data_IF_865152025777
#
_entry.id   IF_865152025777
#
_cell.length_a   1.000
_cell.length_b   1.000
_cell.length_c   1.000
_cell.angle_alpha   90.00
_cell.angle_beta   90.00
_cell.angle_gamma   90.00
#
_symmetry.space_group_name_H-M   'P 1'
#
loop_
_entity.id
_entity.type
_entity.pdbx_description
1 polymer ?
#
# COMPACT_ATOMS: atom_id res chain seq x y z
N UNK A 1 7.92 -31.95 29.30
CA UNK A 1 8.12 -32.89 28.09
C UNK A 1 6.20 -32.57 27.68
N UNK A 2 6.57 -32.20 26.60
CA UNK A 2 5.06 -31.78 25.86
C UNK A 2 4.78 -33.67 24.30
N UNK A 3 3.62 -33.82 24.63
CA UNK A 3 3.39 -35.29 23.72
C UNK A 3 3.65 -35.04 22.68
N UNK A 4 4.48 -35.77 21.55
CA UNK A 4 5.11 -35.33 20.30
C UNK A 4 3.54 -35.52 19.47
N UNK A 5 3.71 -34.69 18.62
CA UNK A 5 2.30 -34.01 17.51
C UNK A 5 3.10 -33.86 16.36
N UNK A 6 2.68 -34.87 15.41
CA UNK A 6 3.11 -34.54 13.59
C UNK A 6 2.36 -33.42 13.37
N UNK A 7 0.81 -33.28 13.64
CA UNK A 7 -0.06 -32.15 13.15
C UNK A 7 0.47 -30.94 13.89
N UNK A 8 0.72 -30.44 14.53
CA UNK A 8 1.17 -29.47 15.84
C UNK A 8 2.84 -29.09 15.24
N UNK A 9 3.24 -30.11 14.59
CA UNK A 9 4.99 -29.83 13.86
C UNK A 9 4.23 -29.12 12.31
N UNK A 10 3.67 -29.91 11.84
CA UNK A 10 3.08 -29.53 10.49
C UNK A 10 2.35 -27.97 10.33
N UNK A 11 1.85 -27.65 11.58
CA UNK A 11 1.50 -26.42 11.30
C UNK A 11 2.21 -25.44 11.96
N UNK A 12 3.22 -25.67 12.63
CA UNK A 12 4.93 -24.61 13.14
C UNK A 12 5.08 -24.26 11.84
N UNK A 13 5.58 -25.49 11.06
CA UNK A 13 6.16 -25.31 9.60
C UNK A 13 5.15 -24.57 9.06
N UNK A 14 4.02 -24.56 8.86
CA UNK A 14 3.28 -23.38 7.61
C UNK A 14 3.45 -22.09 8.78
N UNK A 15 3.46 -22.24 9.78
CA UNK A 15 3.65 -20.48 10.35
C UNK A 15 4.95 -20.25 10.23
N UNK A 16 5.80 -20.64 10.28
CA UNK A 16 7.40 -20.21 9.90
C UNK A 16 7.35 -19.87 8.81
N UNK A 17 7.12 -20.81 7.53
CA UNK A 17 6.86 -20.54 6.47
C UNK A 17 5.97 -19.15 5.80
N UNK A 18 5.10 -18.90 6.56
CA UNK A 18 4.21 -17.55 6.14
C UNK A 18 5.22 -16.40 6.59
N UNK A 19 6.08 -16.59 7.24
CA UNK A 19 6.51 -15.60 8.08
C UNK A 19 7.37 -14.68 6.72
N UNK A 20 7.59 -15.30 5.45
CA UNK A 20 8.56 -15.28 4.74
C UNK A 20 9.78 -14.75 5.17
N UNK A 21 10.60 -15.18 6.26
CA UNK A 21 12.44 -14.67 6.85
C UNK A 21 12.96 -15.63 6.05
N UNK A 22 12.54 -16.73 6.08
CA UNK A 22 13.78 -17.83 6.29
C UNK A 22 13.67 -18.53 4.73
N UNK A 23 14.76 -18.84 3.88
CA UNK A 23 14.95 -19.05 2.55
C UNK A 23 14.89 -21.07 2.78
N UNK A 24 15.38 -21.63 3.75
CA UNK A 24 15.59 -22.96 4.06
C UNK A 24 15.22 -23.29 5.39
N UNK A 25 13.73 -23.89 5.68
CA UNK A 25 13.52 -25.13 7.19
C UNK A 25 13.78 -26.42 6.75
N UNK A 26 14.68 -27.22 7.55
CA UNK A 26 15.08 -28.13 7.86
C UNK A 26 14.35 -28.44 9.60
N UNK A 27 13.79 -29.47 9.41
CA UNK A 27 13.64 -30.05 10.77
C UNK A 27 13.99 -31.51 10.70
N UNK A 28 14.60 -31.77 11.44
CA UNK A 28 15.32 -32.91 11.96
C UNK A 28 14.82 -33.86 13.28
N UNK A 29 13.70 -34.35 13.87
CA UNK A 29 13.66 -35.10 14.94
C UNK A 29 14.94 -36.02 14.63
N UNK A 30 15.79 -36.01 16.11
CA UNK A 30 16.07 -37.01 16.56
C UNK A 30 15.96 -37.58 17.98
N UNK A 31 15.67 -38.72 17.97
CA UNK A 31 15.79 -39.88 19.45
C UNK A 31 16.67 -39.16 20.72
N UNK A 32 16.05 -38.37 21.40
CA UNK A 32 16.59 -37.90 23.22
C UNK A 32 18.10 -39.52 23.70
N UNK A 33 18.99 -39.62 23.59
CA UNK A 33 19.56 -40.62 24.02
C UNK A 33 20.27 -40.70 25.62
N UNK A 34 19.56 -39.23 26.07
CA UNK A 34 19.25 -39.51 27.71
C UNK A 34 17.90 -39.87 28.47
N UNK A 35 16.75 -39.71 27.61
CA UNK A 35 15.28 -40.31 28.35
C UNK A 35 14.91 -41.05 27.00
N UNK A 36 14.80 -42.26 27.77
CA UNK A 36 13.91 -43.78 26.96
C UNK A 36 12.87 -42.94 26.67
N UNK A 37 12.19 -42.58 24.79
CA UNK A 37 10.99 -42.34 24.35
C UNK A 37 11.04 -40.77 24.00
N UNK A 38 12.61 -40.54 24.63
CA UNK A 38 12.22 -38.95 24.31
C UNK A 38 12.53 -38.80 22.92
N UNK A 39 12.10 -37.59 22.36
CA UNK A 39 12.10 -36.90 20.74
C UNK A 39 12.64 -35.30 21.00
N UNK A 40 14.01 -35.16 20.54
CA UNK A 40 14.48 -33.55 19.88
C UNK A 40 14.65 -33.79 18.71
N UNK A 41 13.51 -32.21 18.86
CA UNK A 41 12.93 -31.66 17.41
C UNK A 41 14.64 -30.44 17.08
N UNK A 42 14.74 -30.69 16.11
CA UNK A 42 15.69 -29.67 15.44
C UNK A 42 15.29 -29.27 14.61
N UNK A 43 14.93 -27.97 14.57
CA UNK A 43 14.62 -26.88 13.69
C UNK A 43 16.02 -26.15 13.21
N UNK A 44 16.79 -26.34 12.26
CA UNK A 44 17.44 -25.36 11.19
C UNK A 44 17.00 -24.05 10.39
N UNK A 45 17.15 -23.22 10.90
CA UNK A 45 17.06 -21.99 9.37
C UNK A 45 17.83 -21.62 9.22
N UNK A 46 18.08 -20.85 7.59
CA UNK A 46 18.47 -20.60 7.10
C UNK A 46 17.89 -18.98 6.79
N UNK A 47 18.12 -17.74 7.33
CA UNK A 47 17.51 -16.50 6.95
C UNK A 47 17.36 -16.29 5.83
N UNK A 48 16.33 -15.77 4.70
CA UNK A 48 16.52 -15.13 3.36
C UNK A 48 16.98 -13.80 3.70
N UNK A 49 17.54 -13.32 2.43
CA UNK A 49 17.80 -12.11 1.95
C UNK A 49 17.21 -11.02 2.95
N UNK A 50 17.44 -10.09 3.83
CA UNK A 50 16.59 -9.08 4.41
C UNK A 50 16.45 -7.76 3.49
N UNK A 51 16.76 -7.45 2.43
CA UNK A 51 17.14 -6.27 1.74
C UNK A 51 17.34 -6.79 0.54
N UNK A 52 16.13 -5.96 0.24
CA UNK A 52 15.82 -5.98 -1.58
C UNK A 52 15.60 -4.76 -2.05
N UNK A 53 16.07 -4.55 -3.86
CA UNK A 53 15.68 -3.30 -4.37
C UNK A 53 15.13 -3.73 -5.78
N UNK A 54 13.78 -3.32 -6.11
CA UNK A 54 13.69 -4.00 -7.28
C UNK A 54 13.12 -2.48 -8.23
N UNK A 55 13.69 -2.48 -9.39
CA UNK A 55 14.02 -1.51 -10.31
C UNK A 55 13.07 -1.91 -11.49
N UNK A 56 11.90 -1.30 -11.48
CA UNK A 56 11.19 -1.33 -13.11
C UNK A 56 11.07 -0.31 -14.11
N UNK A 57 11.37 -0.70 -15.23
CA UNK A 57 11.63 0.40 -16.31
C UNK A 57 10.47 -0.06 -17.14
N UNK A 58 9.75 1.36 -17.29
CA UNK A 58 8.68 1.39 -18.19
C UNK A 58 9.04 2.64 -19.69
N UNK A 59 8.11 1.74 -20.61
CA UNK A 59 8.72 2.94 -21.92
C UNK A 59 7.43 3.24 -22.53
N UNK A 60 7.29 4.61 -22.71
CA UNK A 60 5.49 5.50 -23.11
C UNK A 60 6.05 5.62 -24.91
N UNK A 61 5.23 5.43 -25.53
CA UNK A 61 5.29 6.14 -26.69
C UNK A 61 4.00 6.78 -26.85
N UNK A 62 4.10 8.32 -26.83
CA UNK A 62 3.25 9.27 -26.85
C UNK A 62 3.10 9.27 -28.40
N UNK A 63 1.87 9.92 -28.86
CA UNK A 63 1.68 10.28 -30.25
C UNK A 63 2.13 11.99 -30.39
N UNK A 64 3.10 12.03 -31.19
CA UNK A 64 3.29 13.92 -31.27
C UNK A 64 1.77 14.30 -32.13
N UNK A 65 1.75 15.69 -32.21
CA UNK A 65 0.81 16.57 -32.83
C UNK A 65 0.17 16.47 -34.15
N UNK A 66 1.22 15.47 -34.69
CA UNK A 66 0.61 14.77 -36.50
C UNK A 66 -0.02 13.23 -36.26
N UNK A 67 -0.49 12.65 -34.83
CA UNK A 67 -0.90 11.32 -34.97
C UNK A 67 0.20 9.88 -34.72
N UNK A 68 1.40 10.38 -35.65
CA UNK A 68 2.64 9.58 -36.18
C UNK A 68 3.43 9.59 -34.37
N UNK A 69 4.27 8.13 -34.18
CA UNK A 69 4.53 8.39 -32.95
C UNK A 69 6.47 8.59 -33.90
N UNK A 70 7.14 9.92 -33.03
CA UNK A 70 8.08 9.88 -32.88
C UNK A 70 9.41 9.90 -32.06
N UNK A 71 10.82 9.64 -32.92
CA UNK A 71 11.31 9.00 -31.60
C UNK A 71 11.95 9.71 -30.09
N UNK A 72 11.77 11.44 -30.47
CA UNK A 72 11.45 12.10 -29.20
C UNK A 72 10.37 12.19 -28.22
N UNK A 73 9.86 10.74 -28.88
CA UNK A 73 8.33 10.45 -27.90
C UNK A 73 7.95 9.20 -26.97
N UNK A 74 9.22 9.15 -26.84
CA UNK A 74 9.97 8.07 -25.61
C UNK A 74 9.82 8.80 -24.38
N UNK A 75 9.03 8.64 -23.41
CA UNK A 75 8.83 8.79 -22.33
C UNK A 75 9.43 7.16 -21.37
N UNK A 76 10.27 7.77 -20.95
CA UNK A 76 10.85 6.41 -19.77
C UNK A 76 10.58 6.82 -18.41
N UNK A 77 9.46 5.93 -17.52
CA UNK A 77 8.90 6.03 -16.78
C UNK A 77 9.54 4.66 -15.82
N UNK A 78 9.16 4.58 -14.72
CA UNK A 78 9.93 3.46 -13.81
C UNK A 78 9.35 3.67 -12.34
N UNK A 79 9.30 2.67 -11.19
CA UNK A 79 9.38 2.45 -9.94
C UNK A 79 10.76 2.01 -9.87
N UNK A 80 10.75 2.23 -8.30
CA UNK A 80 12.27 1.82 -7.98
C UNK A 80 11.52 1.63 -6.34
N UNK A 81 11.88 0.35 -5.79
CA UNK A 81 11.27 -0.33 -4.55
C UNK A 81 12.60 -0.60 -3.75
N UNK A 82 12.29 0.03 -2.56
CA UNK A 82 13.52 -0.57 -1.59
C UNK A 82 12.20 -1.49 -0.08
N UNK A 83 13.18 -2.65 -0.22
CA UNK A 83 12.49 -3.04 1.14
C UNK A 83 13.27 -3.60 2.23
N UNK A 84 13.07 -3.37 3.33
CA UNK A 84 13.97 -4.14 4.21
C UNK A 84 13.36 -4.93 5.03
N UNK A 85 13.19 -6.19 5.81
CA UNK A 85 12.93 -6.96 5.96
C UNK A 85 12.93 -7.22 7.46
N UNK A 86 12.30 -7.87 8.65
CA UNK A 86 13.13 -8.51 9.88
C UNK A 86 14.60 -7.16 10.77
N UNK A 87 13.44 -5.93 10.28
CA UNK A 87 14.66 -4.58 11.33
C UNK A 87 14.66 -5.53 12.87
N UNK A 88 15.75 -5.61 13.27
CA UNK A 88 16.37 -6.03 14.03
C UNK A 88 15.83 -7.56 14.84
N UNK A 89 15.34 -8.14 14.30
CA UNK A 89 15.12 -9.60 14.37
C UNK A 89 14.19 -9.81 14.97
N UNK A 90 12.80 -8.59 14.46
CA UNK A 90 11.79 -8.20 15.00
C UNK A 90 10.77 -8.61 14.30
N UNK A 91 10.83 -9.23 12.78
CA UNK A 91 9.39 -9.03 11.71
C UNK A 91 9.25 -7.71 11.61
N UNK A 92 9.91 -6.76 11.44
CA UNK A 92 9.50 -5.51 11.16
C UNK A 92 9.87 -5.11 9.75
N UNK A 93 9.21 -4.10 9.03
CA UNK A 93 9.33 -3.86 7.73
C UNK A 93 9.28 -2.81 7.22
N UNK A 94 10.30 -2.24 6.32
CA UNK A 94 10.42 -0.61 6.02
C UNK A 94 10.22 -1.07 4.35
N UNK A 95 9.26 -0.54 3.62
CA UNK A 95 8.46 -0.32 2.24
C UNK A 95 8.80 0.93 1.91
N UNK A 96 9.79 1.17 0.84
CA UNK A 96 9.98 2.97 0.43
C UNK A 96 10.14 1.94 -1.36
N UNK A 97 8.98 3.01 -2.09
CA UNK A 97 8.30 3.37 -3.75
C UNK A 97 8.93 4.66 -3.93
N UNK A 98 9.16 4.44 -4.95
CA UNK A 98 9.35 6.01 -5.43
C UNK A 98 9.04 5.76 -6.70
N UNK A 99 7.72 5.88 -7.82
CA UNK A 99 7.45 6.16 -8.91
C UNK A 99 7.00 7.36 -9.72
N UNK A 100 7.87 7.03 -11.17
CA UNK A 100 7.80 8.12 -11.65
C UNK A 100 7.02 7.39 -13.68
N UNK A 101 6.00 8.35 -13.88
CA UNK A 101 6.26 8.07 -15.51
C UNK A 101 6.90 8.74 -16.19
N UNK A 102 8.16 9.86 -16.11
CA UNK A 102 9.34 10.26 -17.04
C UNK A 102 10.57 10.51 -15.89
N UNK A 103 11.55 9.65 -16.28
CA UNK A 103 12.52 10.15 -15.66
C UNK A 103 13.46 11.31 -16.24
N UNK A 104 13.10 11.73 -17.57
CA UNK A 104 13.43 12.75 -18.24
C UNK A 104 12.95 14.14 -17.52
N UNK A 105 11.53 13.96 -16.87
CA UNK A 105 11.19 15.49 -16.14
C UNK A 105 10.04 14.90 -15.17
N UNK A 106 10.83 14.67 -14.01
CA UNK A 106 10.53 13.83 -12.78
C UNK A 106 9.25 14.58 -12.11
N UNK A 107 9.21 16.04 -12.34
CA UNK A 107 8.73 16.84 -11.78
C UNK A 107 7.50 16.64 -11.70
N UNK A 108 6.98 16.48 -12.37
CA UNK A 108 5.32 16.62 -13.49
C UNK A 108 4.61 15.16 -12.83
N UNK A 109 5.59 14.22 -12.05
CA UNK A 109 4.39 13.05 -11.76
C UNK A 109 5.58 12.00 -10.87
N UNK A 110 5.65 12.97 -10.32
CA UNK A 110 6.89 11.82 -8.86
C UNK A 110 5.65 11.74 -7.91
N UNK A 111 5.41 10.16 -7.41
CA UNK A 111 4.61 9.65 -6.42
C UNK A 111 5.94 8.76 -5.57
N UNK A 112 5.70 9.24 -4.09
CA UNK A 112 6.29 8.50 -3.23
C UNK A 112 5.49 7.62 -1.97
N UNK A 113 6.02 6.63 -1.60
CA UNK A 113 5.63 5.59 -1.06
C UNK A 113 6.30 4.89 0.34
N UNK A 114 6.47 5.62 1.40
CA UNK A 114 6.96 5.13 2.28
C UNK A 114 6.19 4.52 3.57
N UNK A 115 6.58 3.22 4.01
CA UNK A 115 5.44 1.99 4.55
C UNK A 115 6.27 1.71 5.47
N UNK A 116 5.95 1.45 7.11
CA UNK A 116 6.40 0.90 8.10
C UNK A 116 5.31 -0.30 8.45
N UNK A 117 5.46 -1.70 8.75
CA UNK A 117 5.06 -2.58 9.21
C UNK A 117 5.55 -3.25 10.43
N UNK A 118 4.96 -3.50 11.76
CA UNK A 118 4.97 -4.02 13.11
C UNK A 118 3.95 -4.92 13.40
N UNK A 119 4.89 -6.08 13.09
CA UNK A 119 3.46 -7.15 13.60
C UNK A 119 4.23 -7.12 14.65
N UNK A 120 2.77 -8.11 15.81
CA UNK A 120 2.67 -8.42 16.97
C UNK A 120 2.95 -6.76 17.58
N UNK A 121 2.39 -6.27 17.63
CA UNK A 121 3.03 -4.76 18.32
C UNK A 121 2.61 -4.51 19.90
N UNK A 122 1.80 -5.47 20.78
CA UNK A 122 1.58 -5.44 21.69
C UNK A 122 2.71 -6.85 22.66
N UNK A 123 3.62 -7.27 21.86
CA UNK A 123 4.37 -8.93 21.74
C UNK A 123 3.49 -9.87 21.18
N UNK A 124 4.16 -11.29 21.08
CA UNK A 124 3.74 -12.41 20.78
C UNK A 124 3.19 -13.68 21.42
N UNK A 125 3.14 -12.83 22.79
CA UNK A 125 2.05 -13.93 24.08
C UNK A 125 0.81 -13.05 24.08
N UNK A 126 0.44 -11.78 23.81
CA UNK A 126 -1.18 -11.57 23.49
C UNK A 126 -1.37 -12.23 22.53
N UNK A 127 -2.90 -12.47 23.18
CA UNK A 127 -3.80 -12.87 22.23
C UNK A 127 -4.55 -12.24 21.09
N UNK A 128 -4.02 -10.39 21.32
CA UNK A 128 -5.08 -9.65 19.86
C UNK A 128 -4.28 -9.47 19.01
N UNK A 129 -3.52 -10.12 19.03
CA UNK A 129 -2.40 -10.39 17.70
C UNK A 129 -2.14 -8.88 16.92
N UNK A 130 -2.24 -7.54 17.69
CA UNK A 130 -2.08 -6.25 16.69
C UNK A 130 -1.17 -6.13 16.08
N UNK A 131 -1.38 -5.56 14.92
CA UNK A 131 -0.51 -4.99 13.18
C UNK A 131 -0.30 -3.24 13.15
N UNK A 132 0.83 -2.98 13.34
CA UNK A 132 1.06 -1.46 13.25
C UNK A 132 1.13 -1.13 11.34
N UNK A 133 0.52 -0.35 11.11
CA UNK A 133 1.06 -0.06 9.28
C UNK A 133 0.83 1.08 9.27
N UNK A 134 1.71 1.89 9.28
CA UNK A 134 2.37 3.34 9.07
C UNK A 134 3.15 3.38 7.66
N UNK A 135 1.97 4.49 6.93
CA UNK A 135 2.36 4.86 5.60
C UNK A 135 2.61 6.15 5.33
N UNK A 136 3.60 6.54 4.58
CA UNK A 136 3.57 7.92 4.23
C UNK A 136 3.47 8.17 2.77
N UNK A 137 2.62 9.05 2.19
CA UNK A 137 2.32 8.73 0.56
C UNK A 137 2.15 9.80 0.04
N UNK A 138 3.04 10.34 -1.49
CA UNK A 138 2.53 11.33 -2.05
C UNK A 138 1.90 10.64 -3.44
N UNK A 139 0.97 11.57 -4.12
CA UNK A 139 0.64 10.92 -5.26
C UNK A 139 0.12 11.89 -6.06
N UNK A 140 -0.16 12.35 -7.12
CA UNK A 140 -0.27 13.73 -8.15
C UNK A 140 -1.25 12.79 -9.33
N UNK A 141 -2.20 13.24 -9.27
CA UNK A 141 -3.19 12.98 -10.28
C UNK A 141 -4.43 13.58 -10.85
N UNK A 142 -4.94 13.57 -11.95
CA UNK A 142 -5.45 14.21 -12.56
C UNK A 142 -6.75 14.73 -12.20
N UNK A 143 -7.26 15.97 -11.97
CA UNK A 143 -8.79 15.63 -11.74
C UNK A 143 -9.59 15.19 -12.64
N UNK A 144 -10.52 14.01 -12.43
CA UNK A 144 -11.52 13.92 -13.56
C UNK A 144 -12.61 14.67 -13.87
N UNK A 145 -13.06 15.77 -12.44
CA UNK A 145 -14.07 16.71 -12.46
C UNK A 145 -13.79 17.76 -13.34
N UNK A 146 -12.41 18.29 -13.23
CA UNK A 146 -11.95 19.24 -14.19
C UNK A 146 -11.70 19.27 -15.58
N UNK A 147 -12.79 18.33 -16.22
CA UNK A 147 -12.13 17.85 -17.68
C UNK A 147 -13.36 18.24 -18.41
N UNK A 148 -12.41 19.16 -19.72
CA UNK A 148 -13.63 19.44 -20.92
C UNK A 148 -14.81 18.18 -21.21
N UNK A 149 -15.75 18.54 -21.13
CA UNK A 149 -17.18 17.98 -21.85
C UNK A 149 -17.09 17.54 -23.40
N UNK A 150 -17.72 16.82 -23.87
CA UNK A 150 -18.27 16.34 -25.11
C UNK A 150 -18.68 17.63 -25.74
N UNK A 151 -18.41 18.72 -26.45
CA UNK A 151 -18.73 19.87 -27.00
C UNK A 151 -18.59 21.07 -26.17
N UNK A 152 -17.43 21.04 -25.09
CA UNK A 152 -17.23 22.36 -24.15
C UNK A 152 -15.98 22.92 -24.86
N UNK A 153 -15.51 23.76 -24.37
CA UNK A 153 -14.47 24.62 -24.54
C UNK A 153 -13.38 24.29 -23.86
N UNK A 154 -12.00 24.31 -24.20
CA UNK A 154 -10.76 23.82 -24.17
C UNK A 154 -10.54 23.79 -22.54
N UNK A 155 -10.96 23.38 -21.31
CA UNK A 155 -10.75 23.23 -20.10
C UNK A 155 -9.44 22.94 -19.64
N UNK A 156 -8.44 24.10 -18.94
CA UNK A 156 -7.39 23.65 -18.56
C UNK A 156 -7.24 22.61 -17.70
N UNK A 157 -6.24 21.35 -17.46
CA UNK A 157 -6.17 20.70 -16.75
C UNK A 157 -5.95 20.82 -15.37
N UNK A 158 -6.78 19.75 -14.24
CA UNK A 158 -6.17 20.84 -12.78
C UNK A 158 -5.74 19.08 -12.30
N UNK A 159 -4.55 19.29 -11.85
CA UNK A 159 -3.64 18.17 -10.99
C UNK A 159 -4.00 18.57 -9.62
N UNK A 160 -4.41 17.54 -8.53
CA UNK A 160 -4.86 17.22 -7.43
C UNK A 160 -3.46 16.36 -6.98
N UNK A 161 -3.03 17.07 -5.90
CA UNK A 161 -1.86 16.33 -5.33
C UNK A 161 -1.88 16.26 -4.15
N UNK A 162 -2.11 14.82 -3.55
CA UNK A 162 -2.10 14.70 -1.98
C UNK A 162 -1.18 14.29 -1.43
N UNK A 163 -0.62 14.71 -0.30
CA UNK A 163 0.28 14.13 0.42
C UNK A 163 0.23 13.97 2.04
N UNK A 164 0.13 13.16 2.55
CA UNK A 164 -0.70 12.45 4.01
C UNK A 164 0.25 11.27 4.13
N UNK A 165 -0.29 10.99 5.89
CA UNK A 165 0.28 10.42 6.23
C UNK A 165 -0.76 9.47 7.05
N UNK A 166 -0.55 7.98 7.05
CA UNK A 166 -2.10 7.04 7.33
C UNK A 166 -1.25 6.14 8.57
N UNK A 167 -2.05 5.65 9.51
CA UNK A 167 -1.60 5.16 10.29
C UNK A 167 -2.54 4.25 10.66
N UNK A 168 -2.27 2.82 10.55
CA UNK A 168 -3.44 1.74 11.03
C UNK A 168 -3.13 0.91 11.94
N UNK A 169 -4.12 -0.11 13.05
CA UNK A 169 -3.61 -0.71 13.38
C UNK A 169 -4.77 -1.58 13.17
N UNK A 170 -4.61 -3.16 13.24
CA UNK A 170 -5.15 -4.09 12.66
C UNK A 170 -5.16 -5.27 13.74
N UNK A 171 -6.31 -5.68 14.00
CA UNK A 171 -6.64 -6.86 15.38
C UNK A 171 -6.97 -7.65 14.34
N UNK A 172 -6.24 -9.29 14.73
CA UNK A 172 -6.81 -10.26 14.42
C UNK A 172 -7.32 -11.21 15.06
N UNK A 173 -8.94 -11.46 14.71
CA UNK A 173 -9.67 -12.02 16.13
C UNK A 173 -9.46 -13.52 16.02
N UNK A 174 -10.09 -14.07 14.32
CA UNK A 174 -9.61 -15.11 13.65
C UNK A 174 -8.78 -15.21 12.73
N UNK A 175 -8.51 -16.48 11.59
CA UNK A 175 -7.87 -16.31 10.76
C UNK A 175 -8.82 -15.86 9.75
N UNK A 176 -10.22 -15.63 9.56
CA UNK A 176 -11.14 -14.42 8.57
C UNK A 176 -11.68 -13.21 8.99
N UNK A 177 -11.69 -13.34 10.67
CA UNK A 177 -12.36 -11.89 10.92
C UNK A 177 -10.92 -10.67 11.31
N UNK A 178 -11.28 -9.89 11.19
CA UNK A 178 -10.13 -8.62 11.41
C UNK A 178 -11.24 -7.66 11.90
N UNK A 179 -10.45 -6.65 12.27
CA UNK A 179 -11.06 -5.32 12.48
C UNK A 179 -9.41 -4.30 12.41
N UNK A 180 -9.87 -3.50 11.36
CA UNK A 180 -8.53 -2.62 11.22
C UNK A 180 -9.39 -0.93 11.65
N UNK A 181 -8.97 -0.17 11.92
CA UNK A 181 -8.84 1.33 12.82
C UNK A 181 -7.77 1.60 12.16
N UNK A 182 -7.99 3.52 11.79
CA UNK A 182 -6.81 4.18 11.64
C UNK A 182 -7.09 5.18 11.25
N UNK A 183 -6.21 6.11 11.24
CA UNK A 183 -5.80 7.66 11.39
C UNK A 183 -5.61 8.05 9.80
N UNK A 184 -6.30 8.72 9.57
CA UNK A 184 -5.33 9.24 7.86
C UNK A 184 -5.60 11.01 8.35
N UNK A 185 -4.61 11.51 7.90
CA UNK A 185 -4.15 12.76 7.37
C UNK A 185 -3.58 13.60 6.59
N UNK A 186 -4.51 13.81 5.40
CA UNK A 186 -3.82 14.31 4.24
C UNK A 186 -4.40 15.78 3.64
N UNK A 187 -2.77 16.34 3.34
CA UNK A 187 -3.12 17.76 2.67
C UNK A 187 -3.61 17.33 1.28
N UNK A 188 -4.44 17.91 0.44
CA UNK A 188 -4.56 17.72 -0.76
C UNK A 188 -4.47 19.41 -1.52
N UNK A 189 -3.90 19.79 -2.05
CA UNK A 189 -3.60 20.78 -3.04
C UNK A 189 -3.75 20.61 -4.77
N UNK A 190 -4.69 21.30 -5.04
CA UNK A 190 -4.82 21.73 -6.45
C UNK A 190 -4.01 22.48 -7.07
N UNK A 191 -3.52 22.28 -8.11
CA UNK A 191 -2.93 22.74 -9.43
C UNK A 191 -2.97 22.79 -10.73
N UNK A 192 -2.92 23.96 -11.19
CA UNK A 192 -2.67 24.57 -13.05
C UNK A 192 -1.97 23.70 -13.67
N UNK A 193 -1.61 23.86 -14.81
CA UNK A 193 -0.75 23.26 -15.54
C UNK A 193 0.76 24.13 -15.69
N UNK A 194 0.87 24.96 -14.79
CA UNK A 194 1.97 25.83 -14.32
C UNK A 194 2.86 25.81 -13.24
N UNK A 195 1.93 24.87 -12.72
CA UNK A 195 2.00 24.04 -11.29
C UNK A 195 1.92 25.51 -9.92
N UNK A 196 0.89 25.96 -10.00
CA UNK A 196 0.56 27.15 -9.45
C UNK A 196 -0.84 26.77 -8.24
N UNK A 197 -1.00 26.80 -7.00
CA UNK A 197 -2.25 26.93 -6.78
C UNK A 197 -3.42 27.47 -6.93
N UNK A 198 -4.60 26.27 -7.46
CA UNK A 198 -5.94 27.09 -8.28
C UNK A 198 -6.85 26.64 -7.03
N UNK A 199 -7.57 27.61 -6.75
CA UNK A 199 -8.40 27.61 -5.72
C UNK A 199 -10.22 27.83 -6.81
N UNK A 200 -10.33 27.94 -7.83
CA UNK A 200 -11.44 27.47 -8.92
C UNK A 200 -10.93 26.77 -9.93
N UNK A 201 -12.16 26.20 -10.24
CA UNK A 201 -12.32 25.80 -11.92
C UNK A 201 -11.91 26.78 -12.84
N UNK A 202 -10.34 26.61 -13.72
CA UNK A 202 -10.70 27.43 -14.91
C UNK A 202 -10.93 27.02 -16.26
N UNK A 203 -11.32 28.50 -16.95
CA UNK A 203 -11.92 28.15 -18.32
C UNK A 203 -10.90 29.32 -18.98
N UNK A 204 -10.63 28.71 -20.44
CA UNK A 204 -9.96 29.74 -21.54
C UNK A 204 -10.79 30.78 -21.52
N UNK A 205 -10.58 31.91 -21.82
CA UNK A 205 -11.59 33.07 -22.37
C UNK A 205 -11.35 33.10 -23.82
N UNK A 206 -12.25 34.11 -24.69
CA UNK A 206 -12.35 34.14 -26.50
C UNK A 206 -11.00 34.90 -26.47
N UNK A 207 -10.25 35.63 -25.53
CA UNK A 207 -9.62 36.41 -25.75
C UNK A 207 -8.14 35.95 -26.19
N UNK A 208 -7.85 34.55 -25.10
CA UNK A 208 -6.77 33.65 -25.07
C UNK A 208 -6.29 33.70 -23.59
N UNK A 209 -7.06 34.66 -22.58
CA UNK A 209 -7.13 34.45 -21.17
C UNK A 209 -7.79 33.25 -20.81
N UNK A 210 -7.12 33.14 -19.01
CA UNK A 210 -7.56 32.14 -18.26
C UNK A 210 -8.46 33.05 -17.07
N UNK A 211 -9.73 32.38 -17.25
CA UNK A 211 -10.64 33.29 -15.97
C UNK A 211 -10.74 32.16 -14.94
N UNK A 212 -10.63 32.34 -13.69
CA UNK A 212 -10.81 31.44 -12.74
C UNK A 212 -12.39 31.31 -11.61
N UNK A 213 -13.11 31.38 -13.10
CA UNK A 213 -14.86 31.33 -12.39
C UNK A 213 -15.55 30.59 -11.98
N UNK A 214 -14.73 29.62 -12.12
CA UNK A 214 -15.27 28.31 -12.00
C UNK A 214 -16.02 27.71 -10.08
N UNK A 215 -16.29 26.33 -10.47
CA UNK A 215 -15.90 25.85 -9.22
C UNK A 215 -15.10 26.01 -7.84
N UNK A 216 -15.41 26.02 -7.30
CA UNK A 216 -14.20 25.94 -6.14
C UNK A 216 -13.39 24.52 -6.07
N UNK A 217 -12.35 24.10 -6.44
CA UNK A 217 -11.66 22.76 -6.23
C UNK A 217 -11.27 22.00 -5.22
N UNK A 218 -11.50 23.06 -3.74
CA UNK A 218 -11.39 22.41 -2.33
C UNK A 218 -12.52 22.56 -1.84
N UNK A 219 -13.02 22.26 -0.66
CA UNK A 219 -13.75 22.20 -0.07
C UNK A 219 -13.97 23.46 0.76
N UNK A 220 -12.72 24.06 1.11
CA UNK A 220 -12.37 25.30 1.73
C UNK A 220 -12.29 26.02 0.59
N UNK A 221 -12.29 26.22 -0.25
CA UNK A 221 -12.25 27.21 -1.69
C UNK A 221 -11.03 27.65 -1.60
N UNK A 222 -10.07 27.16 -1.20
CA UNK A 222 -8.66 27.78 -1.13
C UNK A 222 -7.95 27.19 -2.27
N UNK A 223 -8.04 25.77 -2.36
CA UNK A 223 -6.93 25.18 -3.51
C UNK A 223 -6.06 24.37 -2.41
N UNK A 224 -6.22 24.58 -1.33
CA UNK A 224 -5.22 23.69 -0.61
C UNK A 224 -6.47 23.73 1.06
N UNK A 225 -6.63 21.95 1.22
CA UNK A 225 -7.32 21.30 2.31
C UNK A 225 -6.87 20.10 2.90
N UNK A 226 -6.51 20.28 3.99
CA UNK A 226 -5.77 19.41 5.27
C UNK A 226 -7.01 18.97 6.21
N UNK A 227 -6.88 17.78 5.73
CA UNK A 227 -8.49 16.64 6.10
C UNK A 227 -7.89 15.84 6.93
N UNK A 228 -8.37 15.55 8.33
CA UNK A 228 -8.18 14.41 8.74
C UNK A 228 -9.20 13.05 9.09
N UNK A 229 -9.16 12.29 8.84
CA UNK A 229 -10.24 11.48 9.08
C UNK A 229 -10.23 10.20 9.89
N UNK A 230 -11.11 9.34 10.48
CA UNK A 230 -10.56 8.10 11.13
C UNK A 230 -11.79 6.92 10.07
N UNK A 231 -10.67 6.15 9.76
CA UNK A 231 -11.56 4.97 8.87
C UNK A 231 -11.48 3.69 9.68
N UNK A 232 -12.09 3.04 10.37
CA UNK A 232 -12.34 1.37 10.33
C UNK A 232 -13.08 0.42 9.82
N UNK A 233 -12.61 -0.20 9.84
CA UNK A 233 -13.14 -1.89 9.25
C UNK A 233 -13.16 -2.95 10.22
N UNK A 234 -14.67 -3.51 10.01
CA UNK A 234 -14.70 -4.78 11.31
C UNK A 234 -15.43 -6.22 9.58
N UNK A 235 -14.23 -6.70 9.41
CA UNK A 235 -14.77 -8.06 8.60
C UNK A 235 -14.71 -8.99 9.68
N UNK A 236 -16.31 -9.52 9.52
CA UNK A 236 -16.22 -10.72 10.69
C UNK A 236 -17.08 -11.83 9.46
N UNK A 237 -16.09 -12.58 9.54
CA UNK A 237 -16.24 -13.81 9.14
C UNK A 237 -16.28 -14.83 9.22
N UNK A 238 -17.49 -15.55 9.09
CA UNK A 238 -17.52 -17.12 10.09
C UNK A 238 -18.03 -18.57 8.77
N UNK A 239 -17.56 -17.87 7.63
CA UNK A 239 -17.92 -18.99 6.65
C UNK A 239 -16.92 -20.43 6.55
N UNK A 240 -17.50 -21.70 6.68
CA UNK A 240 -16.77 -22.88 6.54
C UNK A 240 -17.09 -23.52 5.63
N UNK A 241 -16.24 -24.48 4.51
CA UNK A 241 -16.73 -25.07 3.68
C UNK A 241 -16.63 -26.45 4.75
N UNK A 242 -18.65 -26.45 4.15
CA UNK A 242 -18.66 -28.56 4.77
C UNK A 242 -19.31 -29.25 3.49
N UNK A 243 -18.85 -30.13 3.22
CA UNK A 243 -19.08 -30.96 2.27
C UNK A 243 -18.48 -29.75 0.71
N UNK A 244 -18.11 -29.76 -0.10
CA UNK A 244 -18.19 -28.65 -0.65
C UNK A 244 -18.69 -27.46 -1.15
N UNK A 245 -19.82 -27.08 -0.03
CA UNK A 245 -20.64 -25.84 0.20
C UNK A 245 -19.96 -24.83 0.94
N UNK A 246 -20.41 -23.50 0.39
CA UNK A 246 -19.62 -22.71 1.66
C UNK A 246 -20.47 -22.25 2.31
N UNK A 247 -20.58 -22.64 3.69
CA UNK A 247 -21.94 -22.34 4.92
C UNK A 247 -21.10 -21.27 6.29
N UNK A 248 -22.08 -20.06 6.00
CA UNK A 248 -21.67 -19.42 7.35
C UNK A 248 -22.51 -17.72 6.55
N UNK A 249 -21.74 -17.02 7.04
CA UNK A 249 -21.78 -15.18 6.99
C UNK A 249 -20.85 -14.71 6.69
N UNK A 250 -20.35 -13.47 6.32
CA UNK A 250 -19.45 -12.66 6.06
C UNK A 250 -19.99 -11.85 6.02
N UNK A 251 -19.82 -10.52 6.75
CA UNK A 251 -20.18 -8.95 7.25
C UNK A 251 -19.05 -8.23 7.10
N UNK A 252 -18.93 -7.51 6.18
CA UNK A 252 -18.20 -5.92 6.24
C UNK A 252 -18.45 -4.54 6.37
N UNK A 253 -18.27 -4.52 7.71
CA UNK A 253 -18.81 -3.02 7.77
C UNK A 253 -17.24 -1.79 7.96
N UNK A 254 -17.69 -0.86 7.06
CA UNK A 254 -16.76 0.28 6.64
C UNK A 254 -17.20 1.65 7.18
N UNK A 255 -16.60 1.96 7.96
CA UNK A 255 -16.78 3.58 8.35
C UNK A 255 -15.16 4.45 7.85
N UNK A 256 -15.92 5.80 7.28
CA UNK A 256 -14.88 6.20 6.84
C UNK A 256 -15.45 7.97 7.00
#
# INVERSE_FOLDING_TARGET
GYVFNIEAGKQALRNINSLALFSNIEVNPRPDEKNEGGIIVEIKLKELEQKTAELNTEWNIVPGRGGYPTLASLEPGGTVTFEHRNLGGLNRSILGSITTSNFLNPQDDLAFKLEYVHPYLDGVYNPRNRALRVSCFNSRKLSPVFTGGPGADEVPPIWVDRAGVKANITENFTRQSKFTYGLVVEEITTRDERSHVCSNGQRVLPNGGVSEDGPPTTLSGTGIDRVAFLQSNITRDNTKFVNGAIVGQRNVFQVT
#
